data_IF_771731541573
#
_entry.id   IF_771731541573
#
_cell.length_a   1.000
_cell.length_b   1.000
_cell.length_c   1.000
_cell.angle_alpha   90.00
_cell.angle_beta   90.00
_cell.angle_gamma   90.00
#
_symmetry.space_group_name_H-M   'P 1'
#
loop_
_entity.id
_entity.type
_entity.pdbx_description
1 polymer ?
#
# COMPACT_ATOMS: atom_id res chain seq x y z
N UNK A 1 -17.81 2.83 -5.56
CA UNK A 1 -16.96 1.96 -4.62
C UNK A 1 -16.36 0.84 -5.35
N UNK A 2 -15.06 0.88 -5.53
CA UNK A 2 -14.15 -0.47 -6.26
C UNK A 2 -14.19 -1.82 -4.98
N UNK A 3 -13.84 -2.80 -5.91
CA UNK A 3 -13.61 -3.82 -5.01
C UNK A 3 -12.05 -4.26 -4.40
N UNK A 4 -11.42 -2.99 -5.07
CA UNK A 4 -10.02 -3.27 -4.21
C UNK A 4 -9.88 -3.62 -2.91
N UNK A 5 -9.01 -4.50 -2.23
CA UNK A 5 -8.66 -4.61 -0.96
C UNK A 5 -7.07 -3.61 -1.03
N UNK A 6 -7.13 -2.99 -0.26
CA UNK A 6 -5.50 -2.27 -0.10
C UNK A 6 -4.89 -2.61 1.07
N UNK A 7 -3.44 -3.22 0.99
CA UNK A 7 -2.66 -3.18 1.96
C UNK A 7 -1.33 -1.83 1.62
N UNK A 8 -1.08 -1.39 2.72
CA UNK A 8 -0.08 -0.11 3.01
C UNK A 8 1.07 -0.96 3.49
N UNK A 9 2.04 -0.50 2.76
CA UNK A 9 3.33 -1.22 2.50
C UNK A 9 4.63 0.05 3.40
N UNK A 10 4.97 -0.24 3.72
CA UNK A 10 5.90 0.21 5.35
C UNK A 10 7.45 0.09 4.50
N UNK A 11 8.43 0.94 4.98
CA UNK A 11 9.81 1.33 4.42
C UNK A 11 10.36 1.54 5.35
N UNK A 12 11.37 1.66 4.97
CA UNK A 12 13.04 2.76 5.48
C UNK A 12 13.37 3.07 4.52
N UNK A 13 13.99 4.33 4.47
CA UNK A 13 14.52 4.99 3.22
C UNK A 13 15.79 4.11 2.34
N UNK A 14 16.75 2.83 2.95
CA UNK A 14 17.15 1.92 2.76
C UNK A 14 16.12 0.46 2.20
N UNK A 15 14.94 0.30 2.26
CA UNK A 15 14.97 -0.88 2.14
C UNK A 15 12.89 -1.28 2.54
N UNK A 16 12.25 -1.51 1.92
CA UNK A 16 11.15 -2.39 2.07
C UNK A 16 10.99 -3.25 3.33
N UNK A 17 10.11 -3.01 3.49
CA UNK A 17 9.54 -3.37 4.74
C UNK A 17 8.52 -4.45 4.38
N UNK A 18 8.89 -6.61 4.78
CA UNK A 18 7.63 -7.32 4.18
C UNK A 18 6.64 -7.16 4.92
N UNK A 19 5.63 -7.37 3.85
CA UNK A 19 4.02 -7.17 4.54
C UNK A 19 4.25 -8.46 4.93
N UNK A 20 3.19 -8.48 6.38
CA UNK A 20 2.88 -9.64 7.42
C UNK A 20 1.90 -10.77 6.02
N UNK A 21 2.66 -12.15 5.87
CA UNK A 21 1.72 -13.10 5.38
C UNK A 21 0.73 -13.13 6.14
N UNK A 22 0.41 -12.91 7.38
CA UNK A 22 -1.50 -12.79 8.03
C UNK A 22 -2.04 -11.79 7.10
N UNK A 23 -1.26 -10.51 7.22
CA UNK A 23 -2.19 -9.10 6.42
C UNK A 23 -2.34 -9.90 5.28
N UNK A 24 -1.47 -10.35 4.44
CA UNK A 24 -1.35 -11.00 3.01
C UNK A 24 -2.76 -11.93 2.89
N UNK A 25 -2.89 -13.07 3.83
CA UNK A 25 -3.85 -13.70 3.54
C UNK A 25 -4.78 -13.50 3.95
N UNK A 26 -5.35 -12.68 5.15
CA UNK A 26 -6.59 -11.68 5.24
C UNK A 26 -6.99 -11.10 4.31
N UNK A 27 -6.03 -10.05 3.30
CA UNK A 27 -6.38 -9.38 2.47
C UNK A 27 -6.64 -10.02 1.11
N UNK A 28 -6.28 -11.33 0.89
CA UNK A 28 -6.57 -12.29 -0.43
C UNK A 28 -7.85 -12.99 0.05
N UNK A 29 -8.30 -13.46 1.18
CA UNK A 29 -9.75 -13.64 1.43
C UNK A 29 -10.74 -12.80 1.28
N UNK A 30 -10.68 -11.58 1.95
CA UNK A 30 -11.02 -10.14 2.15
C UNK A 30 -11.33 -9.95 0.16
N UNK A 31 -10.81 -9.80 -0.67
CA UNK A 31 -10.87 -9.62 -2.01
C UNK A 31 -11.19 -10.40 -2.72
N UNK A 32 -11.41 -12.19 -2.64
CA UNK A 32 -11.70 -13.31 -2.76
C UNK A 32 -13.74 -13.05 -2.69
N UNK A 33 -13.77 -12.75 -1.81
CA UNK A 33 -15.14 -12.30 -1.42
C UNK A 33 -15.60 -11.22 -1.53
N UNK A 34 -15.07 -10.40 -2.34
CA UNK A 34 -15.41 -8.78 -2.86
C UNK A 34 -15.48 -9.46 -4.51
N UNK A 35 -15.17 -10.10 -4.87
CA UNK A 35 -14.64 -9.94 -6.65
C UNK A 35 -13.36 -9.34 -7.06
N UNK A 36 -12.64 -8.73 -5.80
CA UNK A 36 -11.56 -7.68 -6.56
C UNK A 36 -10.20 -8.31 -6.30
N UNK A 37 -9.03 -7.10 -6.40
CA UNK A 37 -7.71 -7.52 -6.32
C UNK A 37 -7.17 -6.84 -4.22
N UNK A 38 -6.23 -7.52 -4.26
CA UNK A 38 -5.30 -6.94 -3.54
C UNK A 38 -4.31 -6.33 -4.17
N UNK A 39 -4.08 -4.83 -3.41
CA UNK A 39 -3.21 -4.10 -4.12
C UNK A 39 -2.41 -3.22 -3.47
N UNK A 40 -1.38 -3.27 -3.27
CA UNK A 40 -0.20 -2.75 -2.10
C UNK A 40 -0.51 -1.20 -2.75
N UNK A 41 0.15 -0.12 -1.43
CA UNK A 41 0.13 1.26 -1.96
C UNK A 41 1.68 1.56 -0.94
N UNK A 42 2.31 1.96 -1.88
CA UNK A 42 3.85 2.48 -1.19
C UNK A 42 3.68 3.78 -1.03
N UNK A 43 4.20 5.09 -0.85
CA UNK A 43 3.92 6.23 -0.71
C UNK A 43 5.64 6.50 -0.25
N UNK A 44 6.37 7.24 -0.83
CA UNK A 44 7.84 7.65 0.16
C UNK A 44 8.88 8.22 -1.24
N UNK A 45 9.91 9.12 -1.54
CA UNK A 45 11.08 9.29 -1.88
C UNK A 45 11.92 8.11 -2.59
N UNK A 46 11.81 7.53 -4.14
CA UNK A 46 12.43 6.82 -4.59
C UNK A 46 11.90 5.57 -4.25
N UNK A 47 10.92 5.08 -4.16
CA UNK A 47 10.15 4.14 -3.79
C UNK A 47 9.92 3.06 -4.45
N UNK A 48 9.49 3.75 -6.07
CA UNK A 48 9.11 2.84 -7.07
C UNK A 48 9.55 1.45 -7.18
N UNK A 49 11.11 1.30 -6.99
CA UNK A 49 12.13 0.47 -7.11
C UNK A 49 11.50 -0.65 -6.37
N UNK A 50 10.26 -0.64 -5.37
CA UNK A 50 9.93 -1.84 -4.70
C UNK A 50 8.57 -2.34 -5.54
N UNK A 51 8.01 -1.57 -6.53
CA UNK A 51 6.78 -2.13 -6.98
C UNK A 51 6.86 -3.47 -7.44
N UNK A 52 8.43 -4.26 -7.58
CA UNK A 52 8.02 -5.34 -8.49
C UNK A 52 8.32 -6.28 -7.38
N UNK A 53 8.86 -5.92 -6.39
CA UNK A 53 9.31 -6.67 -4.76
C UNK A 53 8.11 -6.88 -4.01
N UNK A 54 6.67 -6.09 -4.55
CA UNK A 54 5.74 -6.02 -3.62
C UNK A 54 4.28 -7.02 -4.25
N UNK A 55 4.97 -7.34 -5.61
CA UNK A 55 4.12 -7.99 -6.96
C UNK A 55 4.30 -9.52 -6.54
N UNK A 56 5.86 -9.70 -6.20
CA UNK A 56 6.22 -10.69 -5.94
C UNK A 56 5.46 -11.20 -4.40
N UNK A 57 5.43 -10.10 -3.37
CA UNK A 57 4.93 -10.64 -2.21
C UNK A 57 3.44 -11.08 -1.96
N UNK A 58 2.97 -10.90 -3.22
CA UNK A 58 1.30 -11.19 -3.61
C UNK A 58 0.23 -10.11 -3.66
N UNK A 59 0.75 -9.04 -4.44
CA UNK A 59 0.02 -8.26 -4.53
C UNK A 59 -0.51 -8.10 -6.17
N UNK A 60 -1.97 -7.74 -6.54
CA UNK A 60 -2.00 -7.98 -7.91
C UNK A 60 -1.56 -6.59 -8.14
N UNK A 61 -2.12 -5.52 -7.68
CA UNK A 61 -1.62 -3.89 -8.38
C UNK A 61 -0.42 -3.51 -7.23
N UNK A 62 0.40 -2.39 -7.94
CA UNK A 62 0.88 -1.57 -6.88
C UNK A 62 0.26 -0.11 -7.50
N UNK A 63 -0.28 0.65 -6.17
CA UNK A 63 0.27 1.89 -6.31
C UNK A 63 1.21 2.90 -5.87
N UNK A 64 1.92 3.40 -6.66
CA UNK A 64 3.23 4.06 -6.47
C UNK A 64 3.28 5.27 -5.80
N UNK A 65 3.36 6.34 -4.95
CA UNK A 65 3.39 7.35 -5.59
C UNK A 65 4.42 7.85 -4.31
N UNK A 66 5.61 8.25 -5.65
CA UNK A 66 6.38 8.45 -5.69
C UNK A 66 7.46 10.08 -5.64
N UNK A 67 7.67 10.75 -4.83
CA UNK A 67 7.80 12.33 -4.81
C UNK A 67 9.09 12.32 -3.98
N UNK A 68 9.67 13.64 -4.18
CA UNK A 68 10.63 14.62 -3.51
C UNK A 68 10.41 14.75 -2.50
N UNK A 69 9.12 15.39 -2.29
CA UNK A 69 8.15 15.79 -1.41
C UNK A 69 8.50 15.07 0.07
N UNK A 70 7.98 14.10 -0.15
CA UNK A 70 8.52 12.73 0.87
C UNK A 70 9.54 12.50 0.81
N UNK A 71 11.21 13.06 0.79
CA UNK A 71 12.47 13.06 1.34
C UNK A 71 12.17 12.67 2.72
N UNK A 72 11.67 13.62 3.69
CA UNK A 72 11.73 13.98 5.07
C UNK A 72 10.64 13.66 5.31
N UNK A 73 10.48 12.83 6.80
CA UNK A 73 9.36 12.74 6.95
C UNK A 73 8.33 13.75 7.36
N UNK A 74 7.20 13.75 7.18
CA UNK A 74 6.59 14.83 7.07
C UNK A 74 4.77 14.27 7.46
N UNK A 75 4.49 13.92 8.43
CA UNK A 75 3.08 13.08 8.82
C UNK A 75 1.79 13.84 8.02
N UNK A 76 2.41 14.81 8.21
CA UNK A 76 0.70 15.54 7.79
C UNK A 76 1.20 15.77 5.78
N UNK A 77 1.82 15.67 5.45
CA UNK A 77 2.06 15.15 3.96
C UNK A 77 1.72 13.85 3.51
N UNK A 78 2.10 13.02 4.58
CA UNK A 78 1.28 11.29 4.26
C UNK A 78 0.06 11.12 4.20
N UNK A 79 -0.17 12.34 5.30
CA UNK A 79 -1.69 11.77 5.67
C UNK A 79 -2.82 12.56 4.05
N UNK A 80 -2.09 13.70 4.12
CA UNK A 80 -3.15 14.31 2.71
C UNK A 80 -2.48 13.89 1.52
N UNK A 81 -1.09 13.27 1.43
CA UNK A 81 -1.69 12.18 -0.48
C UNK A 81 -2.06 10.87 -0.12
N UNK A 82 -2.30 10.53 1.34
CA UNK A 82 -3.25 9.04 1.36
C UNK A 82 -4.58 9.39 1.55
N UNK A 83 -5.14 10.13 1.89
CA UNK A 83 -6.73 10.79 1.58
C UNK A 83 -7.18 10.76 0.20
N UNK A 84 -6.36 11.22 -0.23
CA UNK A 84 -6.29 11.69 -2.02
C UNK A 84 -6.27 10.48 -2.59
N UNK A 85 -5.19 9.48 -2.75
CA UNK A 85 -5.11 8.29 -3.40
C UNK A 85 -6.52 7.75 -2.55
N UNK A 86 -7.07 7.85 -1.89
CA UNK A 86 -7.94 6.69 -1.68
C UNK A 86 -9.34 7.14 -2.04
N UNK A 87 -9.54 8.71 -1.43
CA UNK A 87 -10.69 8.85 -2.24
C UNK A 87 -10.73 9.38 -3.85
N UNK A 88 -9.97 9.24 -4.50
CA UNK A 88 -9.64 9.04 -6.16
C UNK A 88 -10.29 7.56 -6.61
N UNK A 89 -9.57 6.28 -5.47
CA UNK A 89 -9.93 5.49 -5.72
C UNK A 89 -10.85 4.59 -5.33
N UNK A 90 -11.19 5.02 -4.18
CA UNK A 90 -12.35 4.65 -3.28
C UNK A 90 -12.53 2.66 -3.23
N UNK A 91 -10.92 2.47 -2.46
CA UNK A 91 -11.04 0.93 -1.88
C UNK A 91 -11.85 0.67 -1.09
N UNK A 92 -12.48 -0.60 -1.22
CA UNK A 92 -13.05 -1.31 -0.63
C UNK A 92 -13.20 -1.50 1.28
N UNK A 93 -11.73 -1.76 1.05
CA UNK A 93 -10.96 -2.20 2.57
C UNK A 93 -9.92 -1.35 2.41
N UNK A 94 -9.05 -1.00 3.49
CA UNK A 94 -7.59 -0.56 3.66
C UNK A 94 -7.25 -1.06 4.86
N UNK A 95 -6.45 -2.18 4.57
CA UNK A 95 -5.44 -2.37 5.86
C UNK A 95 -3.85 -2.14 6.42
N UNK A 96 -3.48 -1.87 7.39
CA UNK A 96 -2.19 -1.70 7.50
C UNK A 96 -1.75 -2.35 8.62
N UNK A 97 -0.58 -2.66 8.55
CA UNK A 97 0.31 -3.74 9.66
C UNK A 97 0.66 -2.87 10.70
N UNK A 98 0.68 -3.74 11.75
CA UNK A 98 0.46 -3.18 13.12
C UNK A 98 2.45 -3.11 13.25
N UNK A 99 2.82 -1.92 13.85
CA UNK A 99 3.99 -1.88 14.04
C UNK A 99 3.89 -1.85 15.48
N UNK A 100 4.14 -2.83 16.42
CA UNK A 100 4.04 -2.45 18.05
C UNK A 100 5.43 -3.61 18.23
#
# INVERSE_FOLDING_TARGET
>A
MSEEVWVYAEHTPEKLHNVSGEILGAARGLAERLGGDVCAVIMGYDVERYAQELIYQGADKVYVVDDELFRDYNNELYTKALEKIVREHDPAIMLFGSVF
#
